data_IF_160614604594
#
_entry.id   IF_160614604594
#
_cell.length_a   1.000
_cell.length_b   1.000
_cell.length_c   1.000
_cell.angle_alpha   90.00
_cell.angle_beta   90.00
_cell.angle_gamma   90.00
#
_symmetry.space_group_name_H-M   'P 1'
#
loop_
_entity.id
_entity.type
_entity.pdbx_description
1 polymer ?
#
# COMPACT_ATOMS: atom_id res chain seq x y z
N UNK A 1 17.08 2.28 24.60
CA UNK A 1 16.81 3.61 24.12
C UNK A 1 15.80 3.81 23.56
N UNK A 2 15.36 5.27 23.92
CA UNK A 2 13.82 6.02 24.38
C UNK A 2 13.27 5.89 23.29
N UNK A 3 11.79 5.73 23.34
CA UNK A 3 10.75 5.51 22.42
C UNK A 3 10.28 6.74 21.75
N UNK A 4 11.01 7.57 21.39
CA UNK A 4 10.84 8.71 20.23
C UNK A 4 9.89 8.39 18.84
N UNK A 5 8.43 8.18 19.12
CA UNK A 5 7.51 7.94 18.45
C UNK A 5 6.39 9.25 19.00
N UNK A 6 6.78 10.05 17.66
CA UNK A 6 6.35 11.14 17.74
C UNK A 6 4.97 11.45 18.03
N UNK A 7 4.50 12.27 18.81
CA UNK A 7 2.54 12.38 18.95
C UNK A 7 2.17 12.49 17.60
N UNK A 8 2.78 12.66 16.45
CA UNK A 8 1.98 12.99 15.65
C UNK A 8 1.77 11.59 14.77
N UNK A 9 2.91 10.99 14.92
CA UNK A 9 3.24 9.49 14.01
C UNK A 9 2.26 8.19 14.32
N UNK A 10 1.78 9.07 16.07
CA UNK A 10 0.70 8.17 16.86
C UNK A 10 -0.73 8.06 16.21
N UNK A 11 -0.50 9.36 15.95
CA UNK A 11 -2.39 10.06 15.54
C UNK A 11 -2.22 9.33 13.98
N UNK A 12 -1.19 9.47 12.97
CA UNK A 12 -1.40 9.11 11.72
C UNK A 12 -1.96 7.81 11.43
N UNK A 13 -1.18 7.05 12.61
CA UNK A 13 -1.28 5.62 12.98
C UNK A 13 -2.81 4.90 12.93
N UNK A 14 -3.24 5.82 13.90
CA UNK A 14 -4.37 6.07 14.51
C UNK A 14 -6.24 6.47 13.19
N UNK A 15 -5.26 6.85 12.38
CA UNK A 15 -6.10 8.04 11.41
C UNK A 15 -6.12 6.93 10.15
N UNK A 16 -4.79 5.92 10.28
CA UNK A 16 -4.79 5.02 9.00
C UNK A 16 -5.76 3.56 9.58
N UNK A 17 -5.71 3.89 11.17
CA UNK A 17 -6.26 2.48 11.56
C UNK A 17 -7.62 2.05 11.04
N UNK A 18 -7.81 0.76 10.58
CA UNK A 18 -9.69 0.23 10.60
C UNK A 18 -10.19 0.44 11.88
N UNK A 19 -11.44 0.55 12.09
CA UNK A 19 -12.59 0.36 12.39
C UNK A 19 -12.82 -0.85 11.63
N UNK A 20 -12.82 -2.19 12.38
CA UNK A 20 -13.09 -3.30 12.44
C UNK A 20 -13.94 -3.56 11.10
N UNK A 21 -13.20 -4.39 9.88
CA UNK A 21 -14.12 -4.46 8.51
C UNK A 21 -15.30 -5.82 9.14
N UNK A 22 -16.66 -5.44 8.90
CA UNK A 22 -17.38 -6.21 9.33
C UNK A 22 -16.93 -7.84 8.66
N UNK A 23 -16.98 -9.07 8.86
CA UNK A 23 -16.85 -9.92 8.19
C UNK A 23 -17.49 -9.87 7.29
N UNK A 24 -17.48 -10.24 5.86
CA UNK A 24 -17.78 -9.97 4.54
C UNK A 24 -18.78 -11.16 4.33
N UNK A 25 -20.15 -10.97 3.96
CA UNK A 25 -21.39 -11.92 3.73
C UNK A 25 -20.95 -12.43 2.66
N UNK A 26 -21.29 -13.98 3.18
CA UNK A 26 -20.90 -14.77 1.12
C UNK A 26 -21.75 -14.75 0.56
N UNK A 27 -21.47 -13.70 -0.41
CA UNK A 27 -22.45 -13.33 -1.64
C UNK A 27 -21.18 -14.03 -2.59
N UNK A 28 -21.10 -15.33 -3.03
CA UNK A 28 -20.97 -15.94 -4.28
C UNK A 28 -21.66 -17.27 -4.20
N UNK A 29 -22.94 -16.64 -4.60
CA UNK A 29 -24.16 -18.11 -4.82
C UNK A 29 -24.06 -18.13 -6.48
N UNK A 30 -24.35 -19.11 -7.05
CA UNK A 30 -24.53 -19.89 -8.29
C UNK A 30 -24.00 -20.03 -9.87
N UNK A 31 -22.72 -20.49 -9.64
CA UNK A 31 -22.09 -21.47 -11.15
C UNK A 31 -22.27 -22.96 -10.98
N UNK A 32 -22.14 -23.72 -11.95
CA UNK A 32 -22.71 -24.92 -12.16
C UNK A 32 -22.24 -26.04 -11.26
N UNK A 33 -22.31 -26.70 -10.26
CA UNK A 33 -22.69 -28.26 -9.60
C UNK A 33 -21.84 -29.34 -9.99
N UNK A 34 -21.04 -28.93 -11.10
CA UNK A 34 -20.38 -30.09 -11.33
C UNK A 34 -18.88 -30.56 -11.12
N UNK A 35 -17.81 -29.45 -11.05
CA UNK A 35 -16.33 -29.11 -10.90
C UNK A 35 -16.35 -28.60 -9.63
N UNK A 36 -17.31 -28.59 -8.79
CA UNK A 36 -17.15 -28.35 -7.27
C UNK A 36 -17.16 -28.32 -5.84
N UNK A 37 -16.98 -29.84 -6.32
CA UNK A 37 -16.48 -30.52 -4.71
C UNK A 37 -15.55 -31.11 -4.20
N UNK A 38 -14.54 -30.80 -5.51
CA UNK A 38 -12.93 -30.83 -4.93
C UNK A 38 -12.13 -29.71 -5.13
N UNK A 39 -13.03 -28.42 -5.42
CA UNK A 39 -12.38 -27.38 -5.48
C UNK A 39 -12.46 -26.16 -4.09
N UNK A 40 -13.97 -26.93 -3.73
CA UNK A 40 -14.65 -26.12 -2.47
C UNK A 40 -14.18 -26.57 -0.96
N UNK A 41 -13.18 -27.86 -1.16
CA UNK A 41 -12.56 -28.49 0.28
C UNK A 41 -11.56 -27.83 0.51
N UNK A 42 -10.51 -27.41 -0.88
CA UNK A 42 -9.18 -27.31 -1.17
C UNK A 42 -8.97 -25.61 -0.26
N UNK A 43 -9.79 -24.90 -0.48
CA UNK A 43 -9.86 -23.23 0.02
C UNK A 43 -10.42 -23.46 1.26
N UNK A 44 -10.33 -24.37 2.10
CA UNK A 44 -10.68 -23.53 3.84
C UNK A 44 -10.02 -23.21 4.11
N UNK A 45 -8.80 -23.61 4.03
CA UNK A 45 -7.64 -22.46 5.46
C UNK A 45 -7.16 -21.51 5.74
N UNK A 46 -7.82 -20.63 6.44
CA UNK A 46 -7.71 -19.29 7.02
C UNK A 46 -6.34 -19.19 7.00
N UNK A 47 -5.43 -18.74 6.87
CA UNK A 47 -3.98 -18.65 7.26
C UNK A 47 -3.84 -16.94 8.09
N UNK A 48 -3.64 -16.61 8.47
CA UNK A 48 -2.98 -15.08 9.05
C UNK A 48 -2.11 -14.66 8.46
N UNK A 49 -2.18 -13.55 7.85
CA UNK A 49 -0.54 -12.61 6.87
C UNK A 49 0.60 -12.73 7.75
N UNK A 50 0.31 -12.91 8.89
CA UNK A 50 1.93 -12.59 10.15
C UNK A 50 2.56 -13.88 9.97
N UNK A 51 1.95 -15.46 8.92
CA UNK A 51 2.62 -16.47 9.02
C UNK A 51 3.12 -16.55 7.76
N UNK A 52 3.01 -15.51 6.62
CA UNK A 52 3.00 -15.51 5.76
C UNK A 52 4.40 -14.59 5.24
N UNK A 53 4.76 -14.29 6.16
CA UNK A 53 5.83 -13.07 5.59
C UNK A 53 7.21 -13.00 6.29
N UNK A 54 8.18 -12.68 6.22
CA UNK A 54 9.66 -12.84 6.64
C UNK A 54 10.05 -14.46 7.28
N UNK A 55 10.82 -14.35 8.35
CA UNK A 55 11.45 -15.34 8.80
C UNK A 55 10.76 -16.32 9.40
N UNK A 56 9.39 -15.62 9.68
CA UNK A 56 8.16 -17.04 10.36
C UNK A 56 7.59 -17.77 9.11
N UNK A 57 7.30 -16.76 7.62
CA UNK A 57 6.66 -17.18 6.55
C UNK A 57 6.86 -18.71 6.29
N UNK A 58 8.41 -19.07 6.65
CA UNK A 58 8.54 -20.97 6.16
C UNK A 58 7.74 -21.68 7.08
N UNK A 59 7.19 -21.25 7.91
CA UNK A 59 6.36 -22.05 9.38
C UNK A 59 4.99 -22.32 8.68
N UNK A 60 4.24 -21.07 7.67
CA UNK A 60 3.07 -21.15 7.06
C UNK A 60 2.92 -21.63 6.09
N UNK A 61 3.34 -21.56 4.86
CA UNK A 61 3.72 -21.87 3.55
C UNK A 61 4.01 -22.45 3.17
N UNK A 62 5.14 -23.53 4.66
CA UNK A 62 5.50 -24.77 4.55
C UNK A 62 4.20 -25.70 3.94
N UNK A 63 3.37 -25.42 4.67
CA UNK A 63 2.41 -26.47 4.90
C UNK A 63 1.20 -26.12 3.36
N UNK A 64 1.14 -25.19 2.61
CA UNK A 64 1.00 -25.08 1.42
C UNK A 64 1.34 -25.37 0.33
N UNK A 65 1.24 -26.27 -0.62
CA UNK A 65 1.35 -26.01 -1.94
C UNK A 65 1.76 -24.76 -2.81
N UNK A 66 2.74 -24.83 -3.69
CA UNK A 66 2.94 -24.02 -4.26
C UNK A 66 1.74 -23.32 -4.90
N UNK A 67 1.04 -24.43 -5.90
CA UNK A 67 -0.26 -23.89 -6.71
C UNK A 67 -1.21 -23.77 -5.92
N UNK A 68 -1.45 -24.18 -4.78
CA UNK A 68 -2.75 -23.91 -3.68
C UNK A 68 -2.47 -22.44 -3.31
N UNK A 69 -1.55 -21.97 -3.14
CA UNK A 69 -0.93 -20.52 -3.08
C UNK A 69 -1.45 -19.79 -4.42
N UNK A 70 -1.44 -19.86 -5.62
CA UNK A 70 -1.51 -19.46 -6.17
C UNK A 70 -2.94 -19.31 -6.82
N UNK A 71 -3.41 -20.47 -6.79
CA UNK A 71 -5.32 -20.50 -6.87
C UNK A 71 -5.31 -19.45 -6.30
N UNK A 72 -5.24 -19.73 -4.61
CA UNK A 72 -5.86 -18.77 -3.39
C UNK A 72 -5.78 -17.12 -3.79
N UNK A 73 -4.28 -16.86 -4.35
CA UNK A 73 -4.38 -15.49 -4.35
C UNK A 73 -5.25 -14.72 -5.56
N UNK A 74 -5.23 -15.88 -6.93
CA UNK A 74 -6.21 -15.50 -8.21
C UNK A 74 -7.61 -15.15 -7.87
N UNK A 75 -8.29 -15.79 -6.53
CA UNK A 75 -9.62 -15.69 -5.71
C UNK A 75 -9.51 -14.68 -4.96
N UNK A 76 -8.67 -13.93 -4.12
CA UNK A 76 -9.09 -13.63 -3.00
C UNK A 76 -8.63 -11.89 -4.09
N UNK A 77 -9.47 -10.93 -3.20
CA UNK A 77 -9.20 -9.16 -3.78
C UNK A 77 -8.60 -8.90 -2.74
N UNK A 78 -7.65 -7.91 -3.49
CA UNK A 78 -6.43 -6.60 -2.67
C UNK A 78 -7.61 -6.09 -2.12
N UNK A 79 -6.69 -4.99 -0.53
CA UNK A 79 -7.94 -4.28 0.05
C UNK A 79 -7.82 -3.15 -0.77
N UNK A 80 -8.89 -2.16 -0.67
CA UNK A 80 -8.54 -1.09 -1.76
C UNK A 80 -7.55 0.11 -0.89
N UNK A 81 -7.20 1.13 -1.64
CA UNK A 81 -6.45 1.96 -1.16
C UNK A 81 -7.19 3.13 -0.42
N UNK A 82 -7.42 3.02 0.85
CA UNK A 82 -8.61 4.05 1.15
C UNK A 82 -7.95 4.42 2.31
N UNK A 83 -8.58 5.74 3.02
CA UNK A 83 -8.15 5.47 4.47
C UNK A 83 -9.10 4.68 5.70
N UNK A 84 -8.38 4.49 6.53
CA UNK A 84 -8.99 3.79 7.45
C UNK A 84 -8.22 1.78 6.82
N UNK A 85 -7.64 1.78 5.82
CA UNK A 85 -7.82 0.20 5.62
C UNK A 85 -6.24 -0.27 5.73
N UNK A 86 -5.51 0.33 6.73
CA UNK A 86 -4.14 0.37 6.75
C UNK A 86 -4.43 -1.36 7.73
N UNK A 87 -3.48 -2.18 7.49
CA UNK A 87 -3.78 -3.80 8.16
C UNK A 87 -3.36 -3.60 9.30
N UNK A 88 -4.01 -4.09 10.67
CA UNK A 88 -3.21 -4.05 11.60
C UNK A 88 -2.12 -5.11 12.02
N UNK A 89 -1.67 -5.65 11.44
CA UNK A 89 -0.50 -6.93 11.51
C UNK A 89 1.11 -5.87 11.21
N UNK A 90 0.46 -5.13 10.07
CA UNK A 90 1.55 -3.84 9.45
C UNK A 90 1.94 -3.20 10.32
N UNK A 91 1.41 -2.62 11.43
CA UNK A 91 1.28 -1.71 12.32
C UNK A 91 3.03 -1.93 13.53
N UNK A 92 2.52 -3.26 13.54
CA UNK A 92 3.97 -4.22 14.89
C UNK A 92 4.82 -5.23 13.87
N UNK A 93 4.76 -5.18 12.24
CA UNK A 93 6.08 -5.82 11.48
C UNK A 93 6.75 -5.34 11.63
N UNK A 94 8.24 -6.66 11.96
CA UNK A 94 9.32 -6.47 12.48
C UNK A 94 10.09 -5.97 11.07
N UNK A 95 10.44 -4.75 10.91
CA UNK A 95 11.53 -5.16 9.14
C UNK A 95 12.54 -6.15 9.77
N UNK A 96 13.45 -6.49 8.54
CA UNK A 96 14.44 -7.24 8.38
C UNK A 96 15.38 -6.53 7.68
N UNK A 97 16.78 -6.25 7.94
CA UNK A 97 17.91 -5.86 7.70
C UNK A 97 18.18 -6.68 6.65
N UNK A 98 19.25 -6.48 5.80
CA UNK A 98 20.24 -7.59 4.77
C UNK A 98 20.60 -8.54 5.21
N UNK A 99 21.05 -8.01 6.89
CA UNK A 99 22.02 -9.03 7.90
C UNK A 99 20.81 -10.10 8.12
N UNK A 100 19.12 -9.88 8.25
CA UNK A 100 18.45 -10.09 9.19
C UNK A 100 17.61 -9.50 10.46
N UNK A 101 18.88 -8.52 11.15
CA UNK A 101 18.46 -8.23 11.68
C UNK A 101 17.25 -7.15 12.23
N UNK A 102 15.83 -7.14 13.52
CA UNK A 102 15.15 -6.30 13.35
C UNK A 102 15.17 -5.07 13.38
N UNK A 103 14.87 -4.30 12.76
CA UNK A 103 14.39 -2.85 12.29
C UNK A 103 13.19 -2.58 12.86
N UNK A 104 13.09 -1.05 13.05
CA UNK A 104 12.08 -0.43 13.56
C UNK A 104 10.95 -0.34 12.23
N UNK A 105 9.73 -0.23 12.39
CA UNK A 105 8.97 -0.23 10.98
C UNK A 105 8.80 1.18 10.38
N UNK A 106 8.31 0.75 9.03
CA UNK A 106 8.40 1.54 8.00
C UNK A 106 7.65 3.02 7.84
N UNK A 107 6.94 3.40 9.34
CA UNK A 107 6.25 4.65 9.17
C UNK A 107 6.76 5.80 9.10
N UNK A 108 6.43 7.01 8.52
CA UNK A 108 6.97 8.07 8.65
C UNK A 108 8.25 8.70 7.80
N UNK A 109 9.09 7.42 7.18
CA UNK A 109 9.86 7.39 6.75
C UNK A 109 9.99 8.81 5.36
N UNK A 110 8.91 8.97 5.11
CA UNK A 110 8.58 10.21 4.20
C UNK A 110 9.23 11.60 4.72
N UNK A 111 9.01 11.70 5.90
CA UNK A 111 9.92 12.87 6.57
C UNK A 111 11.18 12.40 6.79
N UNK A 112 12.06 11.28 7.35
CA UNK A 112 13.07 11.53 7.23
C UNK A 112 13.82 11.28 5.75
N UNK A 113 13.34 11.33 4.82
CA UNK A 113 13.60 11.33 3.42
C UNK A 113 13.83 12.73 2.65
N UNK A 114 13.43 13.52 3.19
CA UNK A 114 12.85 14.69 3.65
C UNK A 114 12.16 14.84 2.27
N UNK A 115 11.09 14.28 1.79
CA UNK A 115 10.11 13.87 1.10
C UNK A 115 8.95 15.35 1.22
N UNK A 116 8.26 15.94 0.23
CA UNK A 116 7.75 17.79 0.22
C UNK A 116 6.48 17.08 0.78
N UNK A 117 5.76 17.93 1.37
CA UNK A 117 4.68 17.65 2.14
C UNK A 117 3.45 17.77 0.90
N UNK A 118 2.28 17.65 0.78
CA UNK A 118 1.63 17.10 -0.34
C UNK A 118 1.36 18.61 -1.55
N UNK A 119 1.08 19.36 -0.81
CA UNK A 119 0.71 20.88 -1.46
C UNK A 119 2.06 21.53 -1.95
N UNK A 120 3.12 21.13 -1.70
CA UNK A 120 4.35 21.44 -2.34
C UNK A 120 4.39 20.23 -3.21
N UNK A 121 4.44 19.15 -2.83
CA UNK A 121 4.58 18.07 -4.32
C UNK A 121 3.67 18.29 -5.14
N UNK A 122 2.24 18.45 -5.06
CA UNK A 122 1.48 18.84 -6.42
C UNK A 122 2.12 20.32 -6.96
N UNK A 123 2.50 21.16 -6.26
CA UNK A 123 3.36 22.24 -7.15
C UNK A 123 4.32 22.20 -8.05
N UNK A 124 5.51 20.89 -7.45
CA UNK A 124 6.49 20.36 -7.83
C UNK A 124 5.97 19.65 -9.30
N UNK A 125 4.76 18.87 -9.43
CA UNK A 125 4.45 18.27 -10.36
C UNK A 125 3.25 19.23 -11.06
N UNK A 126 2.96 20.43 -11.13
CA UNK A 126 2.59 21.48 -12.05
C UNK A 126 1.29 21.65 -11.93
N UNK A 127 0.05 20.63 -10.56
CA UNK A 127 -0.59 20.38 -10.13
C UNK A 127 -1.04 21.42 -9.48
N UNK A 128 -2.68 21.88 -9.52
CA UNK A 128 -3.02 22.73 -8.86
C UNK A 128 -3.12 22.65 -7.09
N UNK A 129 -2.47 23.28 -6.40
CA UNK A 129 -2.76 22.64 -4.78
C UNK A 129 -3.85 23.02 -4.94
N UNK A 130 -4.20 22.03 -3.15
CA UNK A 130 -5.38 22.43 -2.43
C UNK A 130 -5.39 23.31 -1.36
N UNK A 131 -6.88 24.04 -1.21
CA UNK A 131 -7.23 25.00 -0.33
C UNK A 131 -7.97 24.73 0.80
N UNK A 132 -8.74 23.57 -0.21
CA UNK A 132 -10.31 23.22 1.44
C UNK A 132 -9.25 21.70 0.96
N UNK A 133 -10.27 20.99 2.76
CA UNK A 133 -10.47 19.77 2.70
C UNK A 133 -11.38 18.73 2.02
N UNK A 134 -12.38 19.80 1.69
CA UNK A 134 -13.61 19.46 0.54
C UNK A 134 -13.11 19.22 -0.87
N UNK A 135 -11.95 19.89 -1.52
CA UNK A 135 -11.21 19.42 -2.39
C UNK A 135 -10.72 18.09 -2.52
N UNK A 136 -10.23 17.71 -1.10
CA UNK A 136 -9.47 16.09 -1.08
C UNK A 136 -10.34 15.35 -1.09
N UNK A 137 -11.20 14.91 -0.20
CA UNK A 137 -12.61 14.15 -0.30
C UNK A 137 -13.76 13.99 0.24
N UNK A 138 -14.83 13.72 -0.23
CA UNK A 138 -16.07 14.06 -0.47
C UNK A 138 -16.75 13.34 1.15
N UNK A 139 -15.81 12.57 1.88
CA UNK A 139 -15.94 12.01 3.49
C UNK A 139 -16.02 12.72 4.40
N UNK A 140 -17.62 13.68 4.96
CA UNK A 140 -17.58 13.89 6.08
C UNK A 140 -16.35 13.88 7.18
N UNK A 141 -16.56 12.62 8.16
CA UNK A 141 -15.84 12.14 8.73
C UNK A 141 -14.88 12.01 8.47
N UNK A 142 -14.12 11.49 7.80
CA UNK A 142 -12.78 11.57 7.22
C UNK A 142 -12.12 13.20 7.28
N UNK A 143 -12.88 13.92 6.52
CA UNK A 143 -12.31 15.77 6.95
C UNK A 143 -12.50 16.04 8.21
N UNK A 144 -13.42 15.50 9.23
CA UNK A 144 -13.00 16.34 10.30
C UNK A 144 -12.08 14.91 11.00
N UNK A 145 -11.55 14.27 11.09
CA UNK A 145 -10.74 13.77 11.76
C UNK A 145 -9.51 14.30 11.72
N UNK A 146 -9.46 14.40 9.78
CA UNK A 146 -7.94 15.35 9.36
C UNK A 146 -7.80 16.28 9.80
N UNK A 147 -8.77 17.99 10.12
CA UNK A 147 -8.97 18.55 10.61
C UNK A 147 -8.30 18.98 12.03
N UNK A 148 -8.40 18.06 12.61
CA UNK A 148 -8.23 17.37 14.09
C UNK A 148 -6.77 16.85 14.27
N UNK A 149 -6.51 16.10 13.51
CA UNK A 149 -4.94 15.69 13.92
C UNK A 149 -4.26 16.52 12.89
N UNK A 150 -4.01 17.44 12.31
CA UNK A 150 -3.70 18.44 11.49
C UNK A 150 -3.49 19.55 11.82
N UNK A 151 -5.14 20.54 12.66
CA UNK A 151 -5.16 21.33 13.40
C UNK A 151 -5.68 22.57 12.19
N UNK A 152 -6.35 21.67 11.32
CA UNK A 152 -7.10 22.56 10.23
C UNK A 152 -6.01 23.23 9.29
N UNK A 153 -4.69 22.84 9.65
CA UNK A 153 -3.75 23.45 8.55
C UNK A 153 -3.58 22.56 7.20
N UNK A 154 -3.23 22.61 6.07
CA UNK A 154 -3.43 22.07 5.29
C UNK A 154 -2.32 21.77 4.34
N UNK A 155 -1.36 23.19 4.25
CA UNK A 155 -0.20 22.64 4.05
C UNK A 155 1.09 21.52 4.95
N UNK A 156 0.03 21.23 6.37
CA UNK A 156 0.77 20.04 7.12
C UNK A 156 0.72 18.62 6.98
N UNK A 157 -0.28 18.75 5.82
CA UNK A 157 -0.80 16.91 5.07
C UNK A 157 0.37 16.22 5.03
N UNK A 158 0.72 15.12 4.91
CA UNK A 158 1.68 14.15 4.79
C UNK A 158 1.06 13.36 3.60
N UNK A 159 1.93 13.42 2.69
CA UNK A 159 1.99 12.81 1.21
C UNK A 159 1.65 11.45 1.27
N UNK A 160 1.64 10.79 2.13
CA UNK A 160 1.06 8.98 2.49
C UNK A 160 -0.27 9.47 2.78
N UNK A 161 -0.66 10.26 3.69
CA UNK A 161 -2.11 10.02 3.91
C UNK A 161 -3.38 10.51 3.19
N UNK A 162 -2.44 11.68 1.81
CA UNK A 162 -3.37 12.07 0.93
C UNK A 162 -3.66 10.96 0.21
N UNK A 163 -2.42 10.25 -0.41
CA UNK A 163 -2.34 9.13 -1.38
C UNK A 163 -4.02 8.36 -1.07
N UNK A 164 -4.17 7.98 0.11
CA UNK A 164 -5.43 7.55 0.36
C UNK A 164 -7.17 7.76 0.97
N UNK A 165 -6.82 9.40 0.86
CA UNK A 165 -7.64 10.61 0.81
C UNK A 165 -8.34 10.90 -0.49
N UNK A 166 -7.19 10.74 -1.16
CA UNK A 166 -7.60 11.91 -2.75
C UNK A 166 -8.60 10.79 -2.88
N UNK A 167 -9.89 11.82 -3.59
CA UNK A 167 -10.52 11.18 -4.35
C UNK A 167 -10.31 10.85 -5.91
N UNK A 168 -10.48 9.52 -5.96
CA UNK A 168 -9.97 8.64 -6.94
C UNK A 168 -11.47 8.79 -8.37
N UNK A 169 -10.28 8.37 -9.28
CA UNK A 169 -11.75 8.19 -10.62
C UNK A 169 -12.18 7.26 -10.16
N UNK A 170 -13.54 7.34 -11.03
CA UNK A 170 -14.40 6.09 -11.09
C UNK A 170 -13.71 5.05 -11.56
N UNK A 171 -13.52 4.01 -11.17
CA UNK A 171 -12.98 2.33 -11.15
C UNK A 171 -11.25 2.54 -11.61
N UNK A 172 -10.89 3.57 -10.90
CA UNK A 172 -8.73 3.86 -10.50
C UNK A 172 -9.18 3.53 -9.23
N UNK A 173 -8.03 2.36 -8.96
CA UNK A 173 -7.07 1.77 -7.73
C UNK A 173 -6.68 2.93 -7.05
N UNK A 174 -5.81 3.78 -7.88
CA UNK A 174 -4.76 4.96 -7.11
C UNK A 174 -5.03 6.56 -7.57
N UNK A 175 -4.64 7.29 -6.68
CA UNK A 175 -4.84 8.80 -6.97
C UNK A 175 -4.00 9.30 -7.99
N UNK A 176 -5.25 10.22 -8.23
CA UNK A 176 -4.63 10.99 -9.92
C UNK A 176 -2.89 11.11 -9.48
N UNK A 177 -2.59 11.79 -8.16
CA UNK A 177 -1.34 11.87 -7.84
C UNK A 177 -0.26 11.14 -8.11
N UNK A 178 -0.17 9.50 -7.94
CA UNK A 178 0.08 8.78 -7.84
C UNK A 178 0.25 8.20 -8.96
N UNK A 179 -0.97 8.70 -9.82
CA UNK A 179 -0.90 7.88 -11.47
C UNK A 179 0.44 8.68 -12.25
N UNK A 180 0.65 10.14 -11.57
CA UNK A 180 0.98 10.93 -12.15
C UNK A 180 3.03 10.59 -12.63
N UNK A 181 3.26 10.26 -11.15
CA UNK A 181 5.00 9.54 -10.41
C UNK A 181 4.50 8.20 -11.53
N UNK A 182 4.22 7.21 -11.18
CA UNK A 182 4.24 6.22 -11.87
C UNK A 182 4.11 6.36 -13.22
N UNK A 183 3.49 6.95 -13.88
CA UNK A 183 3.47 7.49 -15.38
C UNK A 183 4.70 7.57 -15.84
N UNK A 184 5.36 8.74 -15.35
CA UNK A 184 6.57 9.28 -15.33
C UNK A 184 8.01 8.40 -15.01
N UNK A 185 7.63 7.46 -14.33
CA UNK A 185 8.87 6.64 -13.75
C UNK A 185 9.00 5.30 -14.51
N UNK A 186 7.29 5.15 -15.31
CA UNK A 186 7.34 4.13 -15.90
C UNK A 186 7.67 4.48 -17.18
N UNK A 187 7.38 5.20 -17.74
CA UNK A 187 8.34 6.01 -19.12
C UNK A 187 9.69 5.86 -19.08
N UNK A 188 10.35 6.53 -18.20
CA UNK A 188 11.96 6.57 -17.44
C UNK A 188 12.36 5.09 -17.82
N UNK A 189 11.86 4.18 -16.96
CA UNK A 189 11.99 3.00 -16.92
C UNK A 189 12.43 2.30 -18.12
N UNK A 190 11.36 2.10 -19.12
CA UNK A 190 11.39 2.08 -20.84
C UNK A 190 12.53 2.54 -21.49
N UNK A 191 12.64 3.68 -21.49
CA UNK A 191 13.01 4.63 -21.92
C UNK A 191 15.06 4.46 -21.89
N UNK A 192 15.28 4.22 -20.39
CA UNK A 192 16.44 4.05 -19.82
C UNK A 192 17.33 3.02 -20.64
N UNK A 193 16.25 1.84 -20.30
CA UNK A 193 16.33 0.24 -21.62
C UNK A 193 16.68 0.02 -23.01
N UNK A 194 15.62 1.08 -23.47
CA UNK A 194 15.68 1.20 -25.00
C UNK A 194 17.23 2.06 -24.97
N UNK A 195 17.65 3.01 -24.72
CA UNK A 195 18.58 3.53 -25.15
C UNK A 195 20.25 2.66 -24.64
N UNK A 196 20.05 1.60 -24.13
CA UNK A 196 21.14 0.84 -24.20
C UNK A 196 21.52 0.45 -25.39
N UNK A 197 22.23 1.24 -26.21
CA UNK A 197 22.94 0.52 -27.69
C UNK A 197 23.43 -0.71 -27.52
N UNK A 198 23.48 -1.68 -27.75
CA UNK A 198 24.41 -3.13 -28.10
C UNK A 198 25.90 -2.47 -27.97
N UNK A 199 25.97 -2.28 -26.99
CA UNK A 199 28.29 -1.83 -26.91
C UNK A 199 28.44 -3.09 -27.58
N UNK A 200 29.22 -2.94 -28.69
CA UNK A 200 30.00 -3.90 -30.10
C UNK A 200 30.81 -4.50 -28.59
N UNK A 201 30.38 -6.36 -29.53
CA UNK A 201 30.79 -7.07 -29.11
C UNK A 201 32.28 -7.36 -29.11
N UNK A 202 33.38 -6.91 -28.06
CA UNK A 202 34.66 -6.66 -28.09
C UNK A 202 35.10 -8.23 -28.67
N UNK A 203 35.80 -8.37 -30.06
CA UNK A 203 36.47 -9.37 -30.71
C UNK A 203 37.74 -9.80 -29.76
N UNK A 204 37.16 -11.05 -28.79
CA UNK A 204 38.09 -11.41 -28.14
C UNK A 204 39.61 -12.27 -28.80
N UNK A 205 40.35 -11.83 -28.81
CA UNK A 205 41.42 -12.84 -29.53
C UNK A 205 41.67 -14.04 -29.11
N UNK A 206 41.72 -14.93 -30.12
CA UNK A 206 41.62 -16.34 -30.39
C UNK A 206 43.28 -16.12 -29.57
#
# INVERSE_FOLDING_TARGET
>A
MARVTTPMSSLIVRLMASVTIPPMSPSVAKAPLLAGICLHVLLSTVLPMTELIGKEEGKGTSRIRFEQLLVSMRHQSCGALTLWNYPNWMRNLVAQDIDGEDRLGCLGKDRERGVPRYNEFRKNLLMSPISNWEDLTDDEEAIKVLKEVYGGVIDKLDLSVELHAEKKIKEFPISETAFFIIFLVTYRRLEAVADVQPTSVGHLPI
#
